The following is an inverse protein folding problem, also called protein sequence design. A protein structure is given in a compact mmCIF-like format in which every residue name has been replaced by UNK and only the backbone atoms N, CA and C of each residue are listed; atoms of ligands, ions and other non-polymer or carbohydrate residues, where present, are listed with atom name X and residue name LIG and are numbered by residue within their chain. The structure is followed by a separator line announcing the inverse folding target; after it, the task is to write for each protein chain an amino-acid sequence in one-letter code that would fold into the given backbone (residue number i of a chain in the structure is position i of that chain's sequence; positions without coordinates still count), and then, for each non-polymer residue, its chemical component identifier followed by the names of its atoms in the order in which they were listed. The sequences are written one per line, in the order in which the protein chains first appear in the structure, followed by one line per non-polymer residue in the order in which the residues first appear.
data_IF_791780742557
#
_entry.id   IF_791780742557
#
_cell.length_a   1.000
_cell.length_b   1.000
_cell.length_c   1.000
_cell.angle_alpha   90.00
_cell.angle_beta   90.00
_cell.angle_gamma   90.00
#
_symmetry.space_group_name_H-M   'P 1'
#
loop_
_entity.id
_entity.type
_entity.pdbx_description
1 polymer ?
#
# COMPACT_ATOMS: atom_id res chain seq x y z
N UNK A 1 -86.72 3.67 57.38
CA UNK A 1 -86.91 2.54 56.46
C UNK A 1 -85.54 2.53 55.86
N UNK A 2 -84.82 1.14 55.83
CA UNK A 2 -84.10 0.95 55.11
C UNK A 2 -82.78 1.24 54.63
N UNK A 3 -81.57 0.94 55.73
CA UNK A 3 -80.43 -0.10 55.02
C UNK A 3 -79.52 0.61 53.76
N UNK A 4 -78.21 0.47 54.60
CA UNK A 4 -77.09 -0.43 54.29
C UNK A 4 -76.06 0.10 52.83
N UNK A 5 -75.05 0.36 52.53
CA UNK A 5 -73.57 -0.76 52.65
C UNK A 5 -73.57 -1.83 52.10
N UNK A 6 -72.60 -2.22 50.99
CA UNK A 6 -71.60 -2.25 50.91
C UNK A 6 -70.89 -2.79 49.95
N UNK A 7 -69.60 -2.84 49.66
CA UNK A 7 -68.73 -3.37 48.42
C UNK A 7 -68.96 -3.86 47.27
N UNK A 8 -67.95 -4.08 46.10
CA UNK A 8 -66.38 -4.19 46.12
C UNK A 8 -65.91 -4.43 44.87
N UNK A 9 -64.56 -3.85 44.35
CA UNK A 9 -63.75 -4.50 43.84
C UNK A 9 -62.65 -3.20 43.19
N UNK A 10 -61.80 -3.67 43.28
CA UNK A 10 -59.88 -3.62 42.77
C UNK A 10 -60.10 -3.34 41.46
N UNK A 11 -59.63 -2.32 40.99
CA UNK A 11 -58.74 -2.53 39.82
C UNK A 11 -58.22 -1.29 38.98
N UNK A 12 -57.75 -0.53 39.96
CA UNK A 12 -57.03 0.94 39.59
C UNK A 12 -55.52 1.24 40.18
N UNK A 13 -54.73 0.27 40.28
CA UNK A 13 -52.96 0.25 40.40
C UNK A 13 -52.52 -1.06 40.08
N UNK A 14 -52.81 -0.86 38.54
CA UNK A 14 -51.63 -1.36 37.88
C UNK A 14 -51.32 -1.07 35.91
N UNK A 15 -51.15 0.47 36.42
CA UNK A 15 -50.88 0.76 34.23
C UNK A 15 -50.46 1.97 34.71
N UNK A 16 -48.99 1.59 35.86
CA UNK A 16 -47.96 2.88 36.29
C UNK A 16 -46.23 2.09 35.65
N UNK A 17 -46.36 0.85 34.85
CA UNK A 17 -44.64 0.21 34.52
C UNK A 17 -44.99 -0.24 33.06
N UNK A 18 -45.60 0.23 32.07
CA UNK A 18 -45.07 -0.18 30.42
C UNK A 18 -45.20 0.97 29.82
N UNK A 19 -43.66 2.07 29.70
CA UNK A 19 -43.69 3.16 28.69
C UNK A 19 -42.08 3.45 29.18
N UNK A 20 -41.34 2.87 29.06
CA UNK A 20 -39.61 2.46 28.86
C UNK A 20 -39.56 1.71 27.67
N UNK A 21 -40.00 1.83 26.52
CA UNK A 21 -39.59 1.13 25.18
C UNK A 21 -37.82 2.21 24.99
N UNK A 22 -36.87 1.30 25.64
CA UNK A 22 -35.76 1.79 25.52
C UNK A 22 -35.54 1.87 23.84
N UNK A 23 -35.01 3.09 22.95
CA UNK A 23 -34.67 3.21 22.18
C UNK A 23 -32.87 3.25 22.14
N UNK A 24 -32.60 1.78 22.68
CA UNK A 24 -31.01 1.79 22.14
C UNK A 24 -31.35 1.43 20.91
N UNK A 25 -31.05 2.86 20.02
CA UNK A 25 -30.37 2.48 18.97
C UNK A 25 -29.32 1.89 19.49
N UNK A 26 -28.76 0.52 19.09
CA UNK A 26 -27.59 -0.22 19.27
C UNK A 26 -27.16 0.59 18.03
N UNK A 27 -26.19 1.40 18.51
CA UNK A 27 -25.00 1.86 17.36
C UNK A 27 -24.79 1.02 16.51
N UNK A 28 -24.50 0.31 15.06
CA UNK A 28 -23.99 -0.51 14.59
C UNK A 28 -22.63 -0.34 14.33
N UNK A 29 -21.79 -0.91 15.64
CA UNK A 29 -20.88 -1.28 15.29
C UNK A 29 -20.24 -1.12 14.10
N UNK A 30 -19.85 -0.98 13.12
CA UNK A 30 -19.41 -1.26 12.12
C UNK A 30 -18.56 -2.42 12.06
N UNK A 31 -19.23 -3.29 11.55
CA UNK A 31 -18.59 -4.59 11.15
C UNK A 31 -17.82 -4.81 10.30
N UNK A 32 -16.67 -3.90 10.32
CA UNK A 32 -15.49 -3.65 9.78
C UNK A 32 -14.47 -5.07 9.14
N UNK A 33 -14.37 -5.47 8.09
CA UNK A 33 -14.07 -6.85 7.54
C UNK A 33 -12.32 -6.29 7.31
N UNK A 34 -11.81 -7.13 7.34
CA UNK A 34 -10.25 -6.92 6.59
C UNK A 34 -10.63 -7.15 4.99
N UNK A 35 -11.25 -7.94 4.48
CA UNK A 35 -12.00 -8.38 3.53
C UNK A 35 -13.08 -9.40 3.99
N UNK A 36 -14.44 -8.83 2.98
CA UNK A 36 -15.60 -9.20 3.12
C UNK A 36 -15.65 -10.23 2.16
N UNK A 37 -15.64 -10.20 1.37
CA UNK A 37 -15.26 -11.29 -0.07
C UNK A 37 -15.08 -12.46 -0.01
N UNK A 38 -15.76 -13.94 -0.47
CA UNK A 38 -15.22 -14.86 -0.08
C UNK A 38 -14.71 -15.55 -0.90
N UNK A 39 -14.10 -14.87 -2.70
CA UNK A 39 -13.09 -15.44 -3.38
C UNK A 39 -11.97 -15.03 -2.86
N UNK A 40 -11.53 -13.87 -2.45
CA UNK A 40 -10.94 -13.62 -1.93
C UNK A 40 -10.32 -14.00 -1.00
N UNK A 41 -11.49 -14.12 0.53
CA UNK A 41 -10.98 -14.77 1.30
C UNK A 41 -10.40 -16.07 1.02
N UNK A 42 -10.67 -16.94 0.81
CA UNK A 42 -10.45 -18.15 0.18
C UNK A 42 -8.76 -18.60 -0.57
N UNK A 43 -8.86 -17.22 -1.80
CA UNK A 43 -7.06 -17.05 -2.08
C UNK A 43 -6.39 -16.96 -0.84
N UNK A 44 -6.78 -15.62 0.01
CA UNK A 44 -5.90 -15.58 1.28
C UNK A 44 -5.32 -16.90 2.20
N UNK A 45 -6.48 -17.40 2.74
CA UNK A 45 -6.69 -18.92 3.14
C UNK A 45 -5.24 -19.78 2.62
N UNK A 46 -5.95 -20.24 1.42
CA UNK A 46 -5.12 -21.10 0.42
C UNK A 46 -3.66 -20.81 0.44
N UNK A 47 -3.35 -19.25 0.41
CA UNK A 47 -1.65 -18.78 0.44
C UNK A 47 -1.23 -19.36 1.97
N UNK A 48 -1.68 -18.47 2.74
CA UNK A 48 -2.15 -18.94 4.11
C UNK A 48 -1.28 -20.12 4.51
N UNK A 49 -2.22 -21.22 3.86
CA UNK A 49 -1.96 -22.76 4.11
C UNK A 49 -0.35 -23.02 3.17
N UNK A 50 -0.43 -22.89 2.17
CA UNK A 50 1.21 -23.15 1.54
C UNK A 50 2.23 -22.21 2.40
N UNK A 51 2.28 -20.62 2.81
CA UNK A 51 3.13 -20.34 3.73
C UNK A 51 3.54 -20.90 4.95
N UNK A 52 2.63 -21.72 5.30
CA UNK A 52 2.34 -22.18 6.91
C UNK A 52 3.20 -23.76 6.57
N UNK A 53 2.88 -24.25 5.19
CA UNK A 53 3.91 -25.30 5.10
C UNK A 53 5.45 -25.18 4.92
N UNK A 54 5.48 -24.04 3.77
CA UNK A 54 6.82 -23.64 3.68
C UNK A 54 7.99 -22.97 5.35
N UNK A 55 7.18 -22.73 5.98
CA UNK A 55 7.29 -22.02 7.33
C UNK A 55 7.36 -23.45 8.54
N UNK A 56 7.40 -24.73 8.11
CA UNK A 56 6.50 -26.09 9.25
C UNK A 56 8.22 -25.89 10.49
N UNK A 57 9.27 -25.95 10.42
CA UNK A 57 10.26 -25.76 11.55
C UNK A 57 10.49 -24.48 12.24
N UNK A 58 9.27 -23.65 12.13
CA UNK A 58 9.20 -22.27 12.89
C UNK A 58 7.88 -22.71 13.46
N UNK A 59 7.04 -23.61 13.38
CA UNK A 59 5.53 -23.72 13.50
C UNK A 59 4.99 -22.61 14.90
N UNK A 60 5.56 -23.49 15.73
CA UNK A 60 5.25 -22.90 17.19
C UNK A 60 5.61 -21.45 17.21
N UNK A 61 6.77 -21.18 17.06
CA UNK A 61 7.46 -19.45 16.90
C UNK A 61 6.03 -18.34 15.91
N UNK A 62 5.97 -19.06 14.97
CA UNK A 62 5.19 -18.41 13.64
C UNK A 62 3.32 -18.51 14.58
N UNK A 63 3.08 -19.58 14.44
CA UNK A 63 1.55 -19.84 14.33
C UNK A 63 0.80 -20.12 16.12
N UNK A 64 1.65 -20.16 17.00
CA UNK A 64 1.05 -20.19 17.82
C UNK A 64 0.24 -19.13 18.46
N UNK A 65 0.45 -18.07 17.99
CA UNK A 65 -0.53 -16.69 18.11
C UNK A 65 -1.96 -16.70 17.76
N UNK A 66 -2.15 -17.79 16.60
CA UNK A 66 -3.61 -18.56 16.49
C UNK A 66 -4.31 -19.55 17.66
N UNK A 67 -3.51 -19.44 18.98
CA UNK A 67 -4.67 -20.32 19.52
C UNK A 67 -4.53 -19.42 20.69
N UNK A 68 -4.47 -17.88 20.46
CA UNK A 68 -4.94 -16.74 21.38
C UNK A 68 -6.52 -16.98 20.96
N UNK A 69 -7.05 -15.73 22.12
CA UNK A 69 -8.11 -15.73 21.37
C UNK A 69 -8.55 -14.08 20.81
N UNK A 70 -8.30 -14.64 18.97
CA UNK A 70 -8.45 -13.84 18.63
C UNK A 70 -9.96 -13.10 17.59
N UNK A 71 -10.28 -11.94 17.59
CA UNK A 71 -11.35 -11.30 16.80
C UNK A 71 -10.82 -11.50 15.37
N UNK A 72 -11.87 -11.63 14.37
CA UNK A 72 -11.69 -11.76 12.99
C UNK A 72 -11.00 -10.85 12.35
N UNK A 73 -11.22 -9.68 12.94
CA UNK A 73 -10.21 -8.49 12.32
C UNK A 73 -8.76 -9.13 12.45
N UNK A 74 -8.48 -9.63 13.60
CA UNK A 74 -7.27 -9.82 13.69
C UNK A 74 -6.63 -10.82 13.28
N UNK A 75 -7.68 -12.34 13.52
CA UNK A 75 -6.98 -13.64 12.45
C UNK A 75 -6.91 -13.17 10.98
N UNK A 76 -8.53 -12.06 10.22
CA UNK A 76 -7.76 -12.00 8.75
C UNK A 76 -6.95 -11.14 8.45
N UNK A 77 -6.57 -10.09 9.45
CA UNK A 77 -5.29 -9.16 8.98
C UNK A 77 -4.08 -10.29 9.20
N UNK A 78 -3.90 -11.12 9.95
CA UNK A 78 -2.57 -11.89 10.31
C UNK A 78 -2.53 -12.86 9.29
N UNK A 79 -3.34 -13.14 9.19
CA UNK A 79 -3.71 -14.67 7.88
C UNK A 79 -3.03 -13.71 6.36
N UNK A 80 -3.53 -12.44 6.39
CA UNK A 80 -3.09 -12.03 4.78
C UNK A 80 -1.62 -11.13 4.88
N UNK A 81 -1.10 -10.83 6.25
CA UNK A 81 0.48 -10.69 6.52
C UNK A 81 1.06 -12.27 6.15
N UNK A 82 0.93 -12.65 6.86
CA UNK A 82 1.81 -14.14 6.20
C UNK A 82 1.37 -14.69 4.90
N UNK A 83 0.40 -14.51 4.01
CA UNK A 83 -0.22 -15.18 3.24
C UNK A 83 1.18 -14.42 2.10
N UNK A 84 1.24 -12.76 2.09
CA UNK A 84 2.14 -11.88 1.33
C UNK A 84 3.30 -11.38 1.70
N UNK A 85 3.58 -12.08 2.87
CA UNK A 85 4.88 -11.22 3.02
C UNK A 85 6.31 -11.94 3.11
N UNK A 86 7.28 -11.35 2.68
CA UNK A 86 8.58 -11.59 2.53
C UNK A 86 8.82 -12.86 3.13
N UNK A 87 9.48 -13.57 2.65
CA UNK A 87 10.33 -15.12 3.25
C UNK A 87 11.75 -14.65 4.35
N UNK A 88 12.13 -13.23 3.70
CA UNK A 88 12.98 -13.09 5.17
C UNK A 88 11.98 -12.35 6.18
N UNK A 89 10.98 -11.93 6.05
CA UNK A 89 10.00 -11.91 7.38
C UNK A 89 9.80 -12.81 8.46
N UNK A 90 9.17 -13.82 7.76
CA UNK A 90 9.09 -15.39 8.23
C UNK A 90 10.56 -15.94 8.56
N UNK A 91 11.55 -15.47 8.39
CA UNK A 91 12.49 -16.10 8.94
C UNK A 91 13.19 -15.53 9.96
N UNK A 92 12.80 -14.20 10.05
CA UNK A 92 13.37 -13.29 10.85
C UNK A 92 12.54 -12.86 12.32
N UNK A 93 11.06 -12.98 12.43
CA UNK A 93 10.35 -12.31 13.28
C UNK A 93 9.50 -13.49 13.42
N UNK A 94 8.76 -13.45 14.77
CA UNK A 94 7.63 -14.57 15.33
C UNK A 94 6.44 -13.60 15.09
N UNK A 95 5.39 -14.79 15.48
CA UNK A 95 4.06 -14.42 15.34
C UNK A 95 3.16 -13.25 16.19
N UNK A 96 4.14 -12.85 17.21
CA UNK A 96 3.20 -12.16 18.02
C UNK A 96 3.75 -10.80 17.66
N UNK A 97 5.00 -10.44 16.77
CA UNK A 97 5.29 -9.48 16.42
C UNK A 97 4.37 -8.56 15.44
N UNK A 98 3.84 -10.14 14.73
CA UNK A 98 3.37 -9.90 13.03
C UNK A 98 1.73 -9.12 13.92
N UNK A 99 1.21 -9.95 15.29
CA UNK A 99 -0.50 -10.22 15.30
C UNK A 99 0.00 -8.39 16.29
N UNK A 100 0.92 -7.81 17.12
CA UNK A 100 1.02 -6.70 17.66
C UNK A 100 1.01 -5.64 16.00
N UNK A 101 1.76 -6.02 15.21
CA UNK A 101 1.25 -4.51 13.76
C UNK A 101 -0.18 -5.07 13.56
N UNK A 102 -1.13 -6.26 13.46
CA UNK A 102 -2.26 -6.09 13.32
C UNK A 102 -3.44 -5.30 14.14
N UNK A 103 -2.94 -5.45 15.58
CA UNK A 103 -3.58 -4.66 16.75
C UNK A 103 -3.51 -3.18 16.90
N UNK A 104 -2.03 -2.76 16.16
CA UNK A 104 -1.86 -1.32 16.26
C UNK A 104 -2.76 -0.65 14.80
N UNK A 105 -2.71 -1.56 14.06
CA UNK A 105 -3.56 -0.99 12.66
C UNK A 105 -4.88 -0.76 12.90
N UNK A 106 -5.37 -1.74 13.71
CA UNK A 106 -7.16 -1.23 14.18
C UNK A 106 -7.22 -0.78 15.04
N UNK A 107 -6.37 -0.43 16.09
CA UNK A 107 -6.24 0.35 17.48
C UNK A 107 -5.86 1.72 16.74
N UNK A 108 -5.52 2.10 16.06
CA UNK A 108 -5.17 3.28 15.42
C UNK A 108 -6.44 3.83 14.05
N UNK A 109 -6.77 2.61 13.87
CA UNK A 109 -8.27 2.81 12.81
C UNK A 109 -9.27 3.65 14.01
N UNK A 110 -10.03 2.67 15.34
CA UNK A 110 -10.51 2.88 16.43
C UNK A 110 -10.62 4.27 17.17
N UNK A 111 -9.81 4.75 17.11
CA UNK A 111 -8.59 5.90 17.60
C UNK A 111 -8.93 7.19 16.75
N UNK A 112 -9.16 7.24 15.16
CA UNK A 112 -9.37 8.71 14.63
C UNK A 112 -10.49 8.63 13.79
N UNK A 113 -11.32 9.61 13.72
CA UNK A 113 -12.65 9.58 12.81
C UNK A 113 -12.59 9.07 11.71
N UNK A 114 -11.57 9.39 11.07
CA UNK A 114 -10.88 8.69 9.45
C UNK A 114 -10.99 7.25 9.42
N UNK A 115 -10.68 6.72 10.56
CA UNK A 115 -10.47 5.17 10.08
C UNK A 115 -12.17 4.31 9.89
N UNK A 116 -12.76 4.57 10.33
CA UNK A 116 -14.34 4.27 9.60
C UNK A 116 -14.75 4.49 8.50
N UNK A 117 -14.46 5.49 7.29
CA UNK A 117 -14.55 5.99 6.41
C UNK A 117 -13.34 5.08 5.27
N UNK A 118 -12.22 4.33 6.09
CA UNK A 118 -11.36 3.58 4.96
C UNK A 118 -12.27 2.91 4.24
N UNK A 119 -11.62 2.52 3.04
CA UNK A 119 -12.77 1.17 2.48
C UNK A 119 -11.88 -0.48 2.88
N UNK A 120 -12.16 -1.22 3.23
CA UNK A 120 -11.10 -2.73 2.95
C UNK A 120 -10.02 -2.74 2.59
N UNK A 121 -10.45 -2.40 1.36
CA UNK A 121 -9.64 -2.47 -0.01
C UNK A 121 -7.94 -1.84 0.80
N UNK A 122 -8.08 -0.63 0.62
CA UNK A 122 -7.41 0.75 0.74
C UNK A 122 -6.51 0.35 2.36
N UNK A 123 -7.60 -0.12 3.37
CA UNK A 123 -7.20 -0.39 4.67
C UNK A 123 -6.20 -1.67 4.57
N UNK A 124 -6.34 -2.83 4.28
CA UNK A 124 -5.91 -3.92 4.24
C UNK A 124 -4.39 -3.84 3.03
N UNK A 125 -4.22 -2.51 2.13
CA UNK A 125 -3.28 -2.84 1.06
C UNK A 125 -2.15 -1.51 1.38
N UNK A 126 -3.05 -0.37 2.18
CA UNK A 126 -2.22 0.77 2.19
C UNK A 126 -1.85 0.86 3.88
N UNK A 127 -2.63 0.81 4.83
CA UNK A 127 -2.29 0.74 6.22
C UNK A 127 -1.82 -0.46 6.76
N UNK A 128 -2.51 -1.94 6.80
CA UNK A 128 -2.16 -2.45 7.29
C UNK A 128 -0.70 -3.10 7.18
N UNK A 129 -0.11 -3.68 6.02
CA UNK A 129 1.55 -3.99 6.30
C UNK A 129 2.52 -2.69 6.83
N UNK A 130 3.06 -3.78 7.84
CA UNK A 130 3.94 -2.60 8.22
C UNK A 130 5.20 -2.88 7.92
N UNK A 131 5.22 -3.15 6.47
CA UNK A 131 6.44 -2.59 5.32
C UNK A 131 6.84 -2.27 4.36
N UNK A 132 7.14 -1.22 3.96
CA UNK A 132 7.23 -0.09 3.03
C UNK A 132 8.11 -0.56 1.85
N UNK A 133 9.45 -0.78 1.98
CA UNK A 133 10.50 -1.33 1.38
C UNK A 133 11.11 -2.27 2.01
N UNK A 134 12.46 -1.95 1.84
CA UNK A 134 13.41 -3.09 2.00
C UNK A 134 14.21 -3.19 3.30
N UNK A 135 13.59 -2.04 4.44
CA UNK A 135 13.83 -1.78 5.38
C UNK A 135 13.89 -2.95 6.41
N UNK A 136 14.85 -2.81 7.73
CA UNK A 136 14.43 -3.70 8.71
C UNK A 136 13.52 -3.52 9.47
N UNK A 137 12.57 -4.35 9.87
CA UNK A 137 11.52 -4.11 10.76
C UNK A 137 11.54 -4.01 12.52
N UNK A 138 10.64 -2.95 12.87
CA UNK A 138 10.98 -2.03 13.96
C UNK A 138 9.70 -2.51 14.63
N UNK A 139 9.49 -1.82 15.91
CA UNK A 139 8.04 -1.65 16.46
C UNK A 139 7.73 -0.15 16.42
N UNK A 140 8.04 0.69 15.14
CA UNK A 140 7.90 2.25 14.94
C UNK A 140 6.33 2.32 14.84
N UNK A 141 5.19 1.84 14.45
CA UNK A 141 4.13 1.42 14.53
C UNK A 141 3.54 2.10 16.11
N UNK A 142 3.88 1.57 17.03
CA UNK A 142 3.36 1.88 18.32
C UNK A 142 4.32 3.21 19.09
N UNK A 143 5.72 3.31 18.25
CA UNK A 143 5.80 4.41 19.25
C UNK A 143 5.40 5.48 18.46
N UNK A 144 4.87 5.95 17.03
CA UNK A 144 5.08 7.07 16.48
C UNK A 144 3.21 7.15 16.62
N UNK A 145 2.46 5.93 16.58
CA UNK A 145 1.37 6.45 16.96
C UNK A 145 0.80 7.13 18.30
N UNK A 146 1.90 6.70 19.13
CA UNK A 146 1.55 7.60 21.02
C UNK A 146 2.08 8.81 20.65
N UNK A 147 3.03 9.26 19.67
CA UNK A 147 3.82 10.63 19.53
C UNK A 147 2.51 11.65 18.97
N UNK A 148 2.14 11.00 17.76
CA UNK A 148 1.15 11.62 16.64
C UNK A 148 -0.52 11.77 17.54
N UNK A 149 -0.70 10.61 18.16
CA UNK A 149 -2.65 10.56 18.69
C UNK A 149 -2.73 12.26 18.67
N UNK A 150 -2.33 13.04 20.03
CA UNK A 150 -2.77 14.16 20.59
C UNK A 150 -2.32 15.23 19.52
N UNK A 151 -1.54 15.03 18.91
CA UNK A 151 -1.18 16.25 18.40
C UNK A 151 -2.04 16.39 16.89
N UNK A 152 -2.55 14.99 16.34
CA UNK A 152 -3.79 15.23 15.18
C UNK A 152 -5.27 15.26 15.39
N UNK A 153 -5.75 14.57 17.00
CA UNK A 153 -6.11 14.35 17.67
C UNK A 153 -8.17 15.26 16.58
N UNK A 154 -7.43 16.48 16.39
CA UNK A 154 -8.97 17.43 15.78
C UNK A 154 -8.69 18.23 14.81
N UNK A 155 -7.77 17.00 13.95
CA UNK A 155 -7.46 17.52 12.54
C UNK A 155 -8.70 16.53 11.72
N UNK A 156 -8.54 17.20 10.14
CA UNK A 156 -9.38 16.75 9.33
C UNK A 156 -8.08 15.20 8.93
N UNK A 157 -8.33 14.27 8.18
CA UNK A 157 -7.54 13.45 7.30
C UNK A 157 -6.77 13.83 7.11
N UNK A 158 -6.70 15.16 5.98
CA UNK A 158 -6.20 15.85 5.29
C UNK A 158 -5.28 16.61 5.49
N UNK A 159 -5.82 17.32 6.59
CA UNK A 159 -4.37 18.43 7.55
C UNK A 159 -3.78 17.31 8.44
N UNK A 160 -4.23 16.57 9.24
CA UNK A 160 -3.67 15.16 10.04
C UNK A 160 -2.45 14.38 9.13
N UNK A 161 -2.63 14.19 7.64
CA UNK A 161 -1.59 13.92 6.68
C UNK A 161 -0.37 14.99 6.53
N UNK A 162 -0.67 15.89 6.19
CA UNK A 162 0.36 16.85 6.21
C UNK A 162 0.98 17.45 7.53
N UNK A 163 0.46 17.30 8.70
CA UNK A 163 1.23 17.59 10.44
C UNK A 163 1.64 16.65 10.46
N UNK A 164 1.56 14.92 10.21
CA UNK A 164 2.17 14.01 9.98
C UNK A 164 3.74 14.14 9.42
N UNK A 165 3.46 15.02 8.27
CA UNK A 165 4.55 15.49 7.20
C UNK A 165 5.57 16.17 8.00
N UNK A 166 4.91 17.28 8.39
CA UNK A 166 5.48 18.46 9.61
C UNK A 166 6.51 17.48 10.79
N UNK A 167 5.21 17.00 11.73
CA UNK A 167 6.53 15.81 12.33
C UNK A 167 8.04 15.60 11.74
N UNK A 168 7.44 14.63 10.92
CA UNK A 168 8.63 13.84 10.29
C UNK A 168 9.87 14.34 9.88
N UNK A 169 9.45 15.81 9.22
CA UNK A 169 10.24 16.47 9.52
C UNK A 169 11.46 17.80 10.46
N UNK A 170 10.63 17.54 11.22
CA UNK A 170 11.02 17.54 13.05
C UNK A 170 11.94 16.86 13.21
N UNK A 171 12.00 15.49 12.92
CA UNK A 171 12.88 13.88 13.41
C UNK A 171 14.08 13.52 12.47
N UNK A 172 13.97 14.38 10.95
CA UNK A 172 14.49 13.57 9.79
C UNK A 172 15.23 14.59 8.50
N UNK A 173 16.36 14.80 8.70
CA UNK A 173 16.80 15.66 7.60
C UNK A 173 17.51 15.11 6.72
N UNK A 174 17.38 15.08 4.87
CA UNK A 174 18.00 15.15 4.20
C UNK A 174 19.69 14.91 4.30
N UNK A 175 20.06 12.77 4.15
CA UNK A 175 21.56 13.32 3.80
C UNK A 175 21.94 11.61 3.05
N UNK A 176 22.41 11.72 1.85
CA UNK A 176 23.10 10.48 1.07
C UNK A 176 23.24 9.55 2.32
N UNK A 177 22.33 7.91 1.84
CA UNK A 177 22.93 7.22 2.80
C UNK A 177 23.24 5.80 1.85
N UNK A 178 23.56 4.73 2.08
CA UNK A 178 23.07 3.53 1.38
C UNK A 178 22.22 3.20 0.55
N UNK A 179 22.00 1.75 -0.16
CA UNK A 179 20.95 1.47 -1.08
C UNK A 179 19.97 0.48 -0.36
N UNK A 180 20.35 0.25 1.04
CA UNK A 180 19.84 -0.54 1.66
C UNK A 180 18.71 0.55 3.09
N UNK A 181 17.70 0.66 2.81
CA UNK A 181 16.43 1.80 3.55
C UNK A 181 16.90 1.20 5.03
N UNK A 182 17.08 2.44 5.68
CA UNK A 182 17.25 1.89 7.19
C UNK A 182 15.40 2.16 7.94
N UNK A 183 15.44 1.11 8.92
CA UNK A 183 14.28 0.87 9.62
C UNK A 183 13.58 2.65 10.15
N UNK A 184 12.54 2.63 10.32
CA UNK A 184 11.80 3.78 10.78
C UNK A 184 12.32 4.51 12.23
N UNK A 185 12.71 3.72 13.08
CA UNK A 185 13.11 4.26 14.57
C UNK A 185 14.58 4.34 14.40
N UNK A 186 15.28 3.49 13.61
CA UNK A 186 16.90 3.93 13.37
C UNK A 186 16.88 5.12 12.71
N UNK A 187 15.73 5.66 11.83
CA UNK A 187 16.18 6.95 11.20
C UNK A 187 15.61 7.65 11.86
N UNK A 188 15.04 7.91 13.11
CA UNK A 188 14.70 8.54 13.80
C UNK A 188 16.16 8.69 14.78
N UNK A 189 16.56 7.99 15.14
CA UNK A 189 18.05 7.84 15.72
C UNK A 189 18.80 8.19 15.23
N UNK A 190 19.63 8.00 13.89
CA UNK A 190 20.60 8.59 13.34
C UNK A 190 19.88 10.23 12.93
N UNK A 191 18.64 10.61 13.18
CA UNK A 191 17.79 12.33 12.63
C UNK A 191 18.63 12.52 10.99
N UNK A 192 19.13 11.55 10.14
CA UNK A 192 18.79 11.76 8.36
C UNK A 192 18.45 10.19 8.24
N UNK A 193 18.27 10.65 6.42
CA UNK A 193 18.10 9.37 5.59
C UNK A 193 17.99 10.09 4.25
N UNK A 194 18.37 9.01 2.83
CA UNK A 194 18.08 9.61 1.67
C UNK A 194 16.38 9.76 1.68
N UNK A 195 15.80 10.21 0.18
CA UNK A 195 14.48 9.99 -0.20
C UNK A 195 14.10 8.84 0.14
N UNK A 196 14.93 7.41 0.41
CA UNK A 196 14.21 6.12 0.45
C UNK A 196 14.21 6.13 2.14
N UNK A 197 14.86 6.20 2.82
CA UNK A 197 14.19 6.34 4.29
C UNK A 197 13.46 7.17 4.80
N UNK A 198 13.56 8.92 4.09
CA UNK A 198 12.85 9.61 4.32
C UNK A 198 10.97 9.01 3.97
N UNK A 199 11.18 8.53 2.77
CA UNK A 199 9.57 8.33 2.39
C UNK A 199 8.92 6.91 2.97
N UNK A 200 10.04 6.20 3.39
CA UNK A 200 9.31 4.86 4.20
C UNK A 200 9.30 5.31 5.38
N UNK A 201 10.06 6.03 6.14
CA UNK A 201 9.53 6.50 7.38
C UNK A 201 7.98 7.71 7.68
N UNK A 202 7.97 8.41 6.59
CA UNK A 202 7.17 8.93 6.38
C UNK A 202 6.03 8.03 6.19
N UNK A 203 5.39 7.49 5.35
CA UNK A 203 4.71 6.18 4.95
C UNK A 203 4.31 5.29 6.11
N UNK A 204 5.26 4.93 6.77
CA UNK A 204 4.78 4.64 8.01
C UNK A 204 4.32 5.01 9.23
N UNK A 205 4.69 6.51 9.27
CA UNK A 205 4.17 7.22 10.27
C UNK A 205 2.64 7.33 10.26
N UNK A 206 2.46 7.79 8.55
CA UNK A 206 0.95 7.93 8.22
C UNK A 206 0.32 6.63 8.31
N UNK A 207 0.65 5.33 8.65
CA UNK A 207 0.34 3.75 8.22
C UNK A 207 -0.17 3.87 10.11
N UNK A 208 0.87 4.54 10.85
CA UNK A 208 0.82 4.73 12.34
C UNK A 208 -0.56 5.24 12.99
N UNK A 209 -1.07 6.07 11.86
CA UNK A 209 -2.49 7.01 12.45
C UNK A 209 -3.62 6.51 11.60
N UNK A 210 -3.33 5.45 10.79
CA UNK A 210 -4.74 5.39 10.01
C UNK A 210 -5.02 5.85 8.88
N UNK A 211 -3.86 6.84 8.47
CA UNK A 211 -3.94 7.42 7.04
C UNK A 211 -3.67 6.63 5.99
N UNK A 212 -3.84 5.95 4.65
CA UNK A 212 -3.19 4.73 3.55
C UNK A 212 -2.63 5.74 3.35
N UNK A 213 -1.22 5.10 3.19
CA UNK A 213 0.07 5.63 2.45
C UNK A 213 1.15 4.73 1.80
N UNK A 214 1.51 5.10 0.65
CA UNK A 214 2.60 4.22 0.07
C UNK A 214 3.53 5.21 -0.64
N UNK A 215 4.62 4.30 -0.79
CA UNK A 215 5.87 5.13 -1.37
C UNK A 215 6.06 4.93 -2.49
N UNK A 216 6.12 6.31 -3.07
CA UNK A 216 6.53 6.16 -5.00
C UNK A 216 7.42 6.18 -5.15
N UNK A 217 8.03 6.27 -6.26
CA UNK A 217 8.95 6.66 -7.05
C UNK A 217 9.27 6.08 -8.16
N UNK A 218 10.56 7.36 -8.47
CA UNK A 218 10.89 6.49 -9.98
C UNK A 218 11.96 6.33 -9.80
N UNK A 219 12.15 4.98 -10.80
CA UNK A 219 13.34 4.00 -10.46
C UNK A 219 14.62 4.92 -11.32
N UNK A 220 14.31 5.54 -12.35
CA UNK A 220 15.71 6.49 -12.39
C UNK A 220 14.90 7.28 -13.42
N UNK A 221 15.93 8.87 -13.19
CA UNK A 221 15.82 10.10 -13.75
C UNK A 221 15.73 9.90 -15.33
N UNK A 222 15.11 10.17 -16.47
CA UNK A 222 15.13 10.95 -17.86
C UNK A 222 16.40 11.28 -18.18
N UNK A 223 16.53 12.42 -17.43
CA UNK A 223 17.36 13.98 -17.83
C UNK A 223 18.04 13.49 -16.89
N UNK A 224 18.33 13.12 -15.73
CA UNK A 224 19.70 12.97 -15.20
C UNK A 224 20.15 11.30 -14.18
N UNK A 225 21.44 11.64 -13.73
CA UNK A 225 21.68 10.20 -13.33
C UNK A 225 21.12 10.41 -11.82
N UNK A 226 19.79 9.72 -11.31
CA UNK A 226 19.32 9.55 -10.56
C UNK A 226 18.19 8.47 -9.78
N UNK A 227 17.57 8.42 -9.34
CA UNK A 227 16.24 8.08 -8.49
C UNK A 227 15.52 8.88 -7.76
N UNK A 228 14.59 8.68 -7.33
CA UNK A 228 14.13 9.22 -6.47
C UNK A 228 12.68 8.93 -5.96
N UNK A 229 12.59 9.14 -4.20
CA UNK A 229 10.77 8.44 -3.79
C UNK A 229 9.85 9.46 -2.57
N UNK A 230 9.00 9.81 -3.28
CA UNK A 230 8.20 10.52 -2.25
C UNK A 230 7.06 9.56 -2.03
N UNK A 231 6.13 9.88 -0.90
CA UNK A 231 4.86 9.74 -0.80
C UNK A 231 3.78 10.12 -1.18
N UNK A 232 2.61 9.05 -1.47
CA UNK A 232 1.13 9.07 -2.03
C UNK A 232 0.42 8.70 -0.51
N UNK A 233 -0.38 9.32 -0.04
CA UNK A 233 -1.69 9.35 1.17
C UNK A 233 -3.29 9.48 0.27
N UNK A 234 -4.14 8.66 1.01
CA UNK A 234 -5.56 8.71 0.35
C UNK A 234 -6.35 9.38 1.85
N UNK A 235 -6.87 10.59 0.96
CA UNK A 235 -7.66 11.17 2.44
C UNK A 235 -8.85 11.70 1.15
N UNK A 236 -9.98 11.42 2.13
CA UNK A 236 -11.37 11.49 1.32
C UNK A 236 -11.46 11.20 0.03
N UNK A 237 -11.18 9.76 -0.32
CA UNK A 237 -11.95 9.22 -1.79
C UNK A 237 -10.39 9.26 -2.68
N UNK A 238 -9.42 10.09 -2.26
CA UNK A 238 -8.29 10.36 -3.46
C UNK A 238 -7.33 10.36 -2.96
N UNK A 239 -6.44 9.83 -3.77
CA UNK A 239 -4.84 9.78 -3.54
C UNK A 239 -4.32 10.96 -4.04
N UNK A 240 -3.18 11.64 -2.89
CA UNK A 240 -2.73 12.77 -2.72
C UNK A 240 -1.23 12.37 -2.82
N UNK A 241 -0.37 13.19 -3.30
CA UNK A 241 1.12 13.33 -3.47
C UNK A 241 2.18 14.61 -2.28
N UNK A 242 3.38 14.34 -1.67
CA UNK A 242 3.94 14.87 -1.42
C UNK A 242 4.86 14.78 -0.98
N UNK A 243 6.28 15.29 -0.56
CA UNK A 243 7.25 15.38 -0.21
C UNK A 243 7.47 14.51 1.15
N UNK A 244 8.40 13.91 1.42
CA UNK A 244 9.04 12.94 2.40
C UNK A 244 9.68 13.60 3.43
N UNK A 245 9.08 14.33 4.57
CA UNK A 245 9.77 15.08 5.79
C UNK A 245 9.87 16.36 4.90
N UNK A 246 9.34 16.78 3.95
CA UNK A 246 9.89 18.21 2.86
C UNK A 246 8.47 18.49 3.12
N UNK A 247 7.62 19.11 4.36
CA UNK A 247 6.14 19.81 4.45
C UNK A 247 5.97 21.09 3.94
N UNK A 248 4.79 21.05 2.62
CA UNK A 248 4.36 21.89 2.19
C UNK A 248 2.81 22.42 2.83
N UNK A 249 2.30 23.22 2.78
CA UNK A 249 1.26 23.86 2.92
C UNK A 249 -0.19 23.57 2.68
N UNK A 250 0.06 22.34 1.37
CA UNK A 250 -0.63 22.08 0.33
C UNK A 250 -0.82 20.94 -0.18
N UNK A 251 -1.84 19.97 -0.45
CA UNK A 251 -1.16 18.65 -1.20
C UNK A 251 -0.58 18.75 -2.27
N UNK A 252 -0.24 17.58 -2.73
CA UNK A 252 0.13 17.61 -4.32
C UNK A 252 1.11 18.91 -5.16
N UNK A 253 2.06 18.84 -3.60
CA UNK A 253 2.87 19.54 -4.01
C UNK A 253 4.34 19.19 -3.57
N UNK A 254 5.54 19.61 -4.07
CA UNK A 254 7.07 19.05 -3.55
C UNK A 254 8.08 20.07 -4.64
N UNK A 255 8.99 19.84 -4.39
CA UNK A 255 10.32 20.35 -5.47
C UNK A 255 10.52 19.52 -6.34
N UNK A 256 9.93 18.32 -6.37
CA UNK A 256 9.95 17.01 -7.78
C UNK A 256 9.32 17.54 -8.71
N UNK A 257 7.96 17.65 -8.34
CA UNK A 257 6.89 17.77 -9.41
C UNK A 257 7.41 18.30 -10.71
N UNK A 258 7.92 19.22 -10.74
CA UNK A 258 8.27 19.57 -12.12
C UNK A 258 9.49 18.80 -12.97
N UNK A 259 10.17 18.23 -12.30
CA UNK A 259 11.13 17.25 -12.85
C UNK A 259 10.11 15.94 -12.89
N UNK A 260 9.30 15.74 -12.25
CA UNK A 260 8.29 14.53 -12.36
C UNK A 260 7.42 14.16 -13.83
N UNK A 261 7.39 15.28 -13.80
CA UNK A 261 6.49 15.37 -15.46
C UNK A 261 7.65 15.07 -16.83
N UNK A 262 8.70 14.81 -16.77
CA UNK A 262 9.68 13.92 -17.16
C UNK A 262 10.00 12.76 -17.14
N UNK A 263 9.23 11.73 -16.27
CA UNK A 263 9.90 10.37 -15.73
C UNK A 263 9.09 9.89 -16.88
N UNK A 264 9.98 8.54 -17.02
CA UNK A 264 9.46 7.72 -17.90
C UNK A 264 8.59 6.54 -17.22
N UNK A 265 8.88 6.62 -16.01
CA UNK A 265 7.72 5.58 -14.66
C UNK A 265 8.30 5.89 -13.10
N UNK A 266 6.89 5.80 -13.03
CA UNK A 266 6.35 6.36 -11.69
C UNK A 266 5.62 5.31 -11.04
N UNK A 267 6.22 4.14 -9.99
CA UNK A 267 5.40 3.39 -9.43
C UNK A 267 5.47 3.31 -8.35
N UNK A 268 4.20 2.36 -7.25
CA UNK A 268 4.35 2.24 -6.47
C UNK A 268 4.07 0.25 -5.64
N UNK A 269 4.47 -0.11 -4.80
CA UNK A 269 4.14 -1.21 -4.53
C UNK A 269 2.89 -1.33 -3.91
N UNK A 270 2.04 -1.72 -4.13
CA UNK A 270 0.34 -2.90 -3.39
C UNK A 270 0.68 -3.99 -2.94
N UNK A 271 1.29 -3.69 -1.18
CA UNK A 271 0.78 -5.26 -0.62
C UNK A 271 0.19 -6.01 -1.03
N UNK A 272 0.46 -7.59 -1.40
CA UNK A 272 -0.73 -8.86 -1.54
C UNK A 272 -1.29 -8.63 -2.79
N UNK A 273 -2.25 -9.30 -2.72
CA UNK A 273 -3.12 -9.50 -3.86
C UNK A 273 -3.78 -8.34 -3.68
N UNK A 274 -3.87 -7.26 -4.89
CA UNK A 274 -4.43 -6.21 -5.30
C UNK A 274 -4.79 -6.01 -6.51
N UNK A 275 -5.91 -6.19 -5.87
CA UNK A 275 -7.37 -6.80 -6.99
C UNK A 275 -7.96 -5.38 -8.03
N UNK A 276 -7.56 -3.86 -7.16
CA UNK A 276 -8.17 -2.54 -7.44
C UNK A 276 -7.63 -2.29 -8.87
N UNK A 277 -8.55 -0.95 -9.31
CA UNK A 277 -8.67 -0.44 -11.15
C UNK A 277 -7.45 -0.19 -11.14
N UNK A 278 -6.12 0.69 -10.23
CA UNK A 278 -5.38 1.03 -10.74
C UNK A 278 -4.39 0.16 -11.72
N UNK A 279 -3.58 0.74 -12.43
CA UNK A 279 -3.03 -0.18 -13.42
C UNK A 279 -1.65 -0.79 -13.01
N UNK A 280 -1.93 -1.51 -13.08
CA UNK A 280 -0.81 -2.77 -12.54
C UNK A 280 0.25 -2.93 -13.41
N UNK A 281 1.75 -2.43 -13.72
CA UNK A 281 2.10 -2.78 -14.55
C UNK A 281 2.69 -4.27 -15.07
N UNK A 282 3.05 -4.79 -13.37
CA UNK A 282 3.47 -6.47 -12.99
C UNK A 282 3.00 -6.52 -11.61
N UNK A 283 2.26 -7.90 -12.36
CA UNK A 283 1.89 -8.37 -11.19
C UNK A 283 2.68 -9.29 -10.38
N UNK A 284 3.37 -9.87 -9.00
CA UNK A 284 3.80 -10.60 -8.88
C UNK A 284 3.16 -10.79 -7.87
N UNK A 285 3.92 -12.33 -7.01
CA UNK A 285 3.11 -13.13 -6.31
C UNK A 285 2.63 -12.40 -5.09
N UNK A 286 3.53 -11.65 -4.54
CA UNK A 286 3.28 -11.09 -3.00
C UNK A 286 3.11 -9.50 -2.90
N UNK A 287 3.02 -8.98 -4.21
CA UNK A 287 2.28 -7.46 -4.37
C UNK A 287 2.70 -7.09 -6.04
N UNK A 288 2.14 -5.91 -5.90
CA UNK A 288 1.27 -5.36 -7.20
C UNK A 288 2.29 -4.36 -7.81
N UNK A 289 2.83 -4.20 -8.65
CA UNK A 289 3.65 -2.83 -9.66
C UNK A 289 2.83 -1.84 -10.05
N UNK A 290 1.97 -0.92 -9.23
CA UNK A 290 1.00 -0.14 -9.75
C UNK A 290 1.64 1.11 -10.06
N UNK A 291 1.81 1.46 -12.19
CA UNK A 291 2.13 3.25 -12.61
C UNK A 291 1.04 3.74 -12.08
N UNK A 292 1.66 4.88 -11.28
CA UNK A 292 1.19 6.04 -11.24
C UNK A 292 1.81 7.66 -12.05
N UNK A 293 2.10 6.88 -12.79
CA UNK A 293 2.95 7.96 -14.16
C UNK A 293 1.84 9.00 -14.61
N UNK A 294 0.54 8.96 -15.10
CA UNK A 294 -0.31 9.93 -15.34
C UNK A 294 -0.55 10.68 -14.64
N UNK A 295 -0.68 10.50 -13.58
CA UNK A 295 -0.91 11.22 -12.22
C UNK A 295 -0.13 12.68 -12.51
N UNK A 296 1.12 12.22 -12.69
CA UNK A 296 2.60 13.23 -12.86
C UNK A 296 2.89 13.80 -13.55
N UNK A 297 3.07 13.47 -14.93
CA UNK A 297 3.17 13.44 -16.24
C UNK A 297 2.09 13.07 -17.22
N UNK A 298 2.47 14.05 -18.90
CA UNK A 298 1.66 13.07 -20.13
C UNK A 298 2.36 11.57 -20.07
N UNK A 299 1.15 10.57 -20.60
CA UNK A 299 2.02 9.29 -20.94
C UNK A 299 1.35 9.56 -22.50
N UNK A 300 1.87 7.89 -22.47
CA UNK A 300 1.64 7.49 -24.15
C UNK A 300 1.59 5.78 -23.79
N UNK A 301 0.53 5.00 -24.31
CA UNK A 301 0.84 4.31 -24.05
C UNK A 301 1.12 3.44 -25.74
N UNK A 302 2.60 2.71 -25.85
CA UNK A 302 3.16 2.14 -26.82
C UNK A 302 3.15 0.14 -26.93
N UNK A 303 3.10 0.02 -28.00
CA UNK A 303 2.91 -1.54 -28.35
C UNK A 303 4.70 -1.72 -28.93
N UNK A 304 4.61 -2.94 -28.90
CA UNK A 304 6.30 -3.66 -28.96
C UNK A 304 5.47 -5.01 -29.88
N UNK A 305 5.67 -4.94 -30.82
CA UNK A 305 5.64 -6.08 -31.81
C UNK A 305 6.97 -7.11 -32.06
N UNK A 306 7.02 -8.39 -31.39
CA UNK A 306 8.28 -9.07 -31.30
C UNK A 306 7.95 -10.26 -32.72
N UNK A 307 9.15 -10.50 -34.04
CA UNK A 307 8.34 -11.76 -34.14
C UNK A 307 10.03 -12.62 -34.79
N UNK A 308 10.11 -13.91 -34.93
CA UNK A 308 10.67 -14.88 -35.38
C UNK A 308 11.11 -14.13 -36.80
N UNK A 309 12.50 -14.65 -37.36
CA UNK A 309 13.16 -14.10 -38.49
C UNK A 309 12.48 -14.95 -39.76
N UNK A 310 11.80 -15.67 -38.94
CA UNK A 310 10.53 -16.11 -39.93
C UNK A 310 9.47 -15.52 -40.32
N UNK A 311 9.15 -14.11 -39.39
CA UNK A 311 7.76 -13.87 -39.43
C UNK A 311 6.57 -14.31 -38.64
N UNK A 312 7.00 -15.37 -37.72
CA UNK A 312 6.28 -15.71 -36.59
C UNK A 312 6.27 -15.31 -35.82
N UNK A 313 5.26 -14.91 -34.91
CA UNK A 313 4.80 -14.56 -33.23
C UNK A 313 6.23 -14.91 -32.51
N UNK A 314 6.78 -13.94 -32.17
CA UNK A 314 7.80 -14.16 -31.10
C UNK A 314 6.81 -14.94 -29.57
N UNK A 315 6.35 -15.74 -29.21
CA UNK A 315 5.21 -15.75 -28.24
C UNK A 315 6.02 -15.82 -26.88
N UNK A 316 5.69 -15.26 -25.89
CA UNK A 316 6.72 -15.33 -24.33
C UNK A 316 8.14 -14.66 -24.26
N UNK A 317 8.14 -13.99 -25.34
CA UNK A 317 9.73 -12.99 -25.11
C UNK A 317 9.53 -12.19 -24.37
N UNK A 318 10.73 -11.92 -23.75
CA UNK A 318 11.06 -10.92 -22.92
C UNK A 318 11.43 -9.82 -23.61
N UNK A 319 10.67 -9.02 -23.41
CA UNK A 319 10.40 -6.87 -23.50
C UNK A 319 10.74 -6.14 -22.52
N UNK A 320 12.10 -6.18 -22.41
CA UNK A 320 13.10 -4.96 -21.64
C UNK A 320 12.55 -2.95 -22.19
N UNK A 321 11.75 -2.25 -21.31
CA UNK A 321 11.84 -1.01 -21.85
C UNK A 321 12.88 -0.28 -20.91
N UNK A 322 14.08 -0.01 -21.78
CA UNK A 322 15.07 0.54 -21.17
C UNK A 322 15.30 2.04 -21.15
N UNK A 323 15.84 3.04 -20.37
CA UNK A 323 16.12 3.88 -20.04
C UNK A 323 17.80 4.19 -19.77
N UNK A 324 18.38 5.16 -20.32
CA UNK A 324 19.74 5.30 -19.72
C UNK A 324 19.86 6.22 -18.93
N UNK A 325 20.52 6.00 -18.05
CA UNK A 325 20.72 6.55 -16.73
C UNK A 325 22.24 5.28 -15.97
N UNK A 326 23.13 6.58 -15.28
CA UNK A 326 24.36 5.38 -14.95
C UNK A 326 24.95 4.89 -15.32
N UNK A 327 25.05 5.81 -16.60
CA UNK A 327 26.11 4.94 -17.82
C UNK A 327 25.63 3.53 -18.28
N UNK A 328 24.21 3.23 -18.03
CA UNK A 328 24.13 1.61 -18.89
C UNK A 328 22.45 2.22 -19.10
N UNK A 329 21.80 0.70 -19.37
CA UNK A 329 20.60 0.85 -20.23
C UNK A 329 19.73 0.00 -19.37
N UNK A 330 18.97 0.69 -17.90
CA UNK A 330 18.40 0.04 -17.21
C UNK A 330 16.50 0.10 -17.00
N UNK A 331 16.16 -1.32 -17.38
CA UNK A 331 15.06 -1.81 -17.46
C UNK A 331 14.16 -1.24 -16.54
N UNK A 332 13.12 -0.09 -17.08
CA UNK A 332 12.46 0.54 -15.70
C UNK A 332 11.28 -0.45 -16.20
N UNK A 333 11.17 -1.55 -17.00
CA UNK A 333 10.15 -2.67 -16.87
C UNK A 333 10.11 -3.17 -18.06
N UNK A 334 9.86 -4.67 -17.49
CA UNK A 334 10.17 -6.09 -18.39
C UNK A 334 8.72 -6.77 -18.29
N UNK A 335 8.69 -6.95 -19.99
CA UNK A 335 7.14 -7.56 -19.96
C UNK A 335 7.51 -9.16 -21.05
N UNK A 336 6.48 -9.33 -21.01
CA UNK A 336 6.13 -11.10 -21.88
C UNK A 336 5.70 -10.41 -22.69
N UNK A 337 5.91 -10.72 -24.17
CA UNK A 337 4.80 -10.97 -25.52
C UNK A 337 3.60 -11.91 -25.11
N UNK A 338 2.55 -11.90 -25.73
CA UNK A 338 1.48 -12.84 -25.60
C UNK A 338 1.62 -13.63 -27.22
N UNK A 339 0.37 -14.48 -27.01
CA UNK A 339 0.48 -15.63 -28.61
C UNK A 339 0.94 -14.64 -29.72
N UNK A 340 0.99 -13.39 -29.46
CA UNK A 340 0.71 -12.37 -31.07
C UNK A 340 1.88 -12.17 -31.24
N UNK A 341 2.84 -12.16 -30.14
CA UNK A 341 3.90 -11.71 -29.80
C UNK A 341 4.00 -10.06 -29.84
N UNK A 342 3.11 -9.85 -28.80
CA UNK A 342 2.76 -8.42 -28.68
C UNK A 342 2.65 -8.23 -27.56
N UNK A 343 3.58 -7.01 -26.89
CA UNK A 343 3.36 -6.29 -25.83
C UNK A 343 3.09 -4.82 -25.49
N UNK A 344 2.45 -4.41 -24.47
CA UNK A 344 2.18 -2.85 -24.34
C UNK A 344 2.65 -2.13 -22.94
N UNK A 345 3.58 -0.71 -23.00
CA UNK A 345 3.77 -0.35 -22.07
C UNK A 345 3.26 1.09 -21.77
N UNK A 346 2.76 1.51 -20.97
CA UNK A 346 2.39 3.57 -20.56
C UNK A 346 3.75 3.76 -19.95
N UNK A 347 4.00 4.96 -20.85
CA UNK A 347 5.51 5.64 -20.50
C UNK A 347 5.50 6.86 -20.57
N UNK A 348 6.19 7.66 -20.74
CA UNK A 348 6.09 9.12 -20.41
C UNK A 348 6.85 9.30 -21.51
N UNK A 349 6.25 10.86 -22.15
CA UNK A 349 7.29 11.31 -23.37
C UNK A 349 8.80 11.31 -23.27
N UNK A 350 9.51 10.79 -23.56
CA UNK A 350 11.27 10.31 -23.91
C UNK A 350 11.27 9.27 -24.67
N UNK A 351 12.93 9.38 -24.94
CA UNK A 351 13.61 8.27 -25.63
C UNK A 351 13.90 6.81 -24.61
N UNK A 352 13.77 5.81 -25.25
CA UNK A 352 14.05 4.18 -24.39
C UNK A 352 14.39 3.52 -25.68
N UNK A 353 15.28 2.38 -25.21
CA UNK A 353 15.85 1.14 -25.78
C UNK A 353 15.07 0.39 -25.38
N UNK A 354 14.21 -0.08 -26.88
CA UNK A 354 13.02 -1.16 -26.28
C UNK A 354 14.14 -2.54 -26.81
N UNK A 355 14.58 -3.08 -26.02
CA UNK A 355 15.14 -4.58 -26.06
C UNK A 355 14.30 -6.08 -25.59
N UNK A 356 14.42 -6.86 -26.76
CA UNK A 356 13.31 -8.10 -27.09
C UNK A 356 14.07 -9.26 -27.04
N UNK A 357 14.47 -10.48 -26.23
CA UNK A 357 14.84 -11.85 -26.40
C UNK A 357 13.97 -12.77 -26.00
N UNK A 358 14.36 -13.84 -26.55
CA UNK A 358 13.36 -14.99 -26.20
C UNK A 358 14.04 -16.29 -25.75
N UNK A 359 15.40 -16.83 -25.36
CA UNK A 359 16.48 -17.50 -25.16
C UNK A 359 17.63 -18.12 -26.82
N UNK A 360 17.10 -17.46 -27.29
CA UNK A 360 17.51 -18.17 -28.84
C UNK A 360 18.03 -17.32 -29.47
N UNK A 361 17.62 -15.77 -29.76
CA UNK A 361 18.21 -14.47 -30.05
C UNK A 361 17.34 -13.05 -29.29
N UNK A 362 17.99 -12.12 -30.25
CA UNK A 362 17.60 -10.64 -29.17
C UNK A 362 17.47 -9.90 -30.46
N UNK A 363 16.92 -8.87 -30.22
CA UNK A 363 16.58 -7.57 -31.54
C UNK A 363 16.71 -6.34 -30.37
N UNK A 364 16.96 -4.87 -30.60
CA UNK A 364 16.48 -4.08 -30.34
C UNK A 364 16.78 -2.46 -30.79
N UNK A 365 15.62 -1.40 -30.47
CA UNK A 365 15.43 -0.21 -30.87
C UNK A 365 15.30 0.70 -30.07
N UNK A 366 16.06 1.81 -31.14
CA UNK A 366 15.81 3.26 -29.78
C UNK A 366 14.53 3.74 -30.61
N UNK A 367 13.20 3.80 -29.44
CA UNK A 367 12.49 5.20 -30.00
C UNK A 367 12.11 6.11 -29.25
N UNK A 368 11.41 7.28 -29.50
CA UNK A 368 11.19 8.45 -28.70
C UNK A 368 9.88 8.38 -28.97
N UNK A 369 8.98 8.09 -28.13
CA UNK A 369 8.00 7.12 -27.26
C UNK A 369 6.78 8.47 -28.21
N UNK A 370 6.73 9.70 -28.11
CA UNK A 370 6.27 11.14 -28.34
C UNK A 370 5.57 10.67 -30.11
N UNK A 371 6.93 10.20 -31.09
CA UNK A 371 6.34 9.98 -32.79
C UNK A 371 6.39 8.51 -33.02
N UNK A 372 6.17 7.27 -32.29
CA UNK A 372 5.92 5.98 -33.07
C UNK A 372 4.56 5.31 -31.45
N UNK A 373 3.97 4.77 -32.23
CA UNK A 373 2.98 4.03 -31.56
C UNK A 373 3.08 2.36 -31.54
N UNK A 374 4.01 1.49 -31.87
CA UNK A 374 4.12 0.67 -32.49
C UNK A 374 5.31 0.48 -32.98
N UNK A 375 6.10 -0.32 -32.04
CA UNK A 375 7.44 -0.51 -32.34
C UNK A 375 7.78 -2.31 -32.89
N UNK A 376 9.17 -2.86 -33.94
CA UNK A 376 8.75 -4.02 -34.72
C UNK A 376 9.54 -4.39 -34.44
N UNK A 377 10.20 -5.53 -33.73
CA UNK A 377 11.59 -6.11 -33.43
C UNK A 377 11.67 -7.50 -33.77
N UNK A 378 12.34 -7.50 -34.65
CA UNK A 378 12.77 -8.95 -35.23
C UNK A 378 14.12 -10.06 -34.74
#
# INVERSE_FOLDING_TARGET
MKKRNYQSNNHVLLLSTALLLILVTSCKTDDFKIYSDQDYAAKVEARFEERKELAVNRDAVLFDVFQEELTQNEEQGLKFLYAYMPLSDLADYDGSYFLDQVRWSLAARDTFPWGHTIPESIFRHFILPYRVNNENLDTARIVIFNELKDRIRNLSMMEAALEVNHWCHEKVTYRGTDIRTSAPLATIKTAYGRCGEESTFTVAALRSVAIPARQVYTPRWAHSDDNHAWVEFWADGEWHFMGACEPECVPNLGWFTEPARRAMLIHTKAFGDYLGDERAENRDANYALLNTLDVYAPVKKIQVKVTNPNASPATEATVEFQLYNYAEFYPISTKKTDDKGICSFLTGLGDLIIWAHNGEGFGFEKISVGAIDTVHIV
#
